data_IF_020485195179
#
_entry.id   IF_020485195179
#
_cell.length_a   1.000
_cell.length_b   1.000
_cell.length_c   1.000
_cell.angle_alpha   90.00
_cell.angle_beta   90.00
_cell.angle_gamma   90.00
#
_symmetry.space_group_name_H-M   'P 1'
#
loop_
_entity.id
_entity.type
_entity.pdbx_description
1 polymer ?
#
# COMPACT_ATOMS: atom_id res chain seq x y z
N UNK A 1 52.47 60.99 -16.66
CA UNK A 1 51.71 62.31 -16.70
C UNK A 1 50.50 62.13 -17.76
N UNK A 2 49.54 62.54 -17.34
CA UNK A 2 48.32 62.75 -17.87
C UNK A 2 47.36 61.73 -18.34
N UNK A 3 46.53 61.83 -17.01
CA UNK A 3 45.06 60.91 -16.88
C UNK A 3 44.25 61.57 -18.28
N UNK A 4 42.91 61.23 -18.40
CA UNK A 4 41.58 61.32 -19.29
C UNK A 4 41.33 60.55 -19.82
N UNK A 5 39.62 60.05 -19.50
CA UNK A 5 39.24 60.10 -19.07
C UNK A 5 37.45 58.87 -18.79
N UNK A 6 37.23 58.58 -18.16
CA UNK A 6 36.15 57.60 -17.71
C UNK A 6 34.52 58.00 -19.00
N UNK A 7 33.99 57.12 -19.22
CA UNK A 7 32.69 57.11 -19.37
C UNK A 7 31.73 55.74 -19.30
N UNK A 8 31.83 55.44 -18.22
CA UNK A 8 30.75 54.21 -17.97
C UNK A 8 29.72 54.72 -17.90
N UNK A 9 28.81 53.69 -18.62
CA UNK A 9 27.52 53.79 -18.97
C UNK A 9 26.77 53.07 -17.41
N UNK A 10 26.14 53.89 -16.51
CA UNK A 10 25.50 54.00 -15.97
C UNK A 10 23.87 53.61 -15.73
N UNK A 11 23.21 52.79 -16.71
CA UNK A 11 21.82 52.61 -16.31
C UNK A 11 21.92 50.72 -16.36
N UNK A 12 20.80 50.17 -15.06
CA UNK A 12 20.16 50.80 -13.91
C UNK A 12 19.91 49.85 -13.06
N UNK A 13 20.07 49.73 -11.85
CA UNK A 13 20.03 48.79 -10.47
C UNK A 13 18.41 49.38 -10.81
N UNK A 14 17.79 48.18 -10.60
CA UNK A 14 16.49 47.55 -10.24
C UNK A 14 16.85 46.78 -9.27
N UNK A 15 15.96 46.88 -7.53
CA UNK A 15 16.56 46.05 -6.99
C UNK A 15 15.19 45.19 -6.58
N UNK A 16 15.81 44.07 -6.41
CA UNK A 16 14.97 42.60 -5.10
C UNK A 16 13.77 42.40 -5.04
N UNK A 17 13.45 40.90 -6.05
CA UNK A 17 12.18 40.59 -5.26
C UNK A 17 13.11 38.94 -4.34
N UNK A 18 12.90 39.26 -3.41
CA UNK A 18 13.40 38.16 -2.00
C UNK A 18 12.03 37.30 -2.04
N UNK A 19 11.92 36.26 -2.22
CA UNK A 19 10.76 35.45 -2.12
C UNK A 19 11.17 33.99 -2.50
N UNK A 20 12.29 33.38 -2.12
CA UNK A 20 11.25 32.23 -1.27
C UNK A 20 12.27 30.68 -2.14
N UNK A 21 12.44 29.77 -1.50
CA UNK A 21 12.86 28.88 -1.60
C UNK A 21 11.22 28.03 -2.10
N UNK A 22 10.99 27.54 -3.27
CA UNK A 22 10.14 26.70 -3.90
C UNK A 22 10.55 25.14 -4.24
N UNK A 23 11.10 24.50 -3.67
CA UNK A 23 10.00 24.05 -2.84
C UNK A 23 9.06 22.99 -3.81
N UNK A 24 9.40 21.74 -4.13
CA UNK A 24 9.19 20.86 -4.82
C UNK A 24 7.66 20.78 -5.15
N UNK A 25 7.70 21.04 -6.46
CA UNK A 25 6.12 20.41 -6.90
C UNK A 25 6.26 19.51 -7.98
N UNK A 26 7.08 18.16 -7.55
CA UNK A 26 6.76 17.04 -8.80
C UNK A 26 5.04 16.42 -8.05
N UNK A 27 4.70 17.16 -9.48
CA UNK A 27 3.22 16.19 -9.03
C UNK A 27 3.26 15.13 -9.53
N UNK A 28 3.64 14.11 -8.18
CA UNK A 28 3.76 13.11 -8.04
C UNK A 28 2.14 12.42 -8.40
N UNK A 29 1.40 12.23 -9.61
CA UNK A 29 0.26 12.05 -10.09
C UNK A 29 -0.03 10.91 -9.02
N UNK A 30 -0.78 10.85 -7.92
CA UNK A 30 -1.48 10.17 -7.08
C UNK A 30 -1.97 8.90 -7.86
N UNK A 31 -0.69 7.71 -8.38
CA UNK A 31 -1.17 6.63 -8.70
C UNK A 31 -2.11 6.33 -7.21
N UNK A 32 -3.60 6.31 -7.52
CA UNK A 32 -4.39 5.30 -6.71
C UNK A 32 -4.21 4.05 -6.75
N UNK A 33 -3.16 3.81 -5.49
CA UNK A 33 -2.78 2.88 -5.15
C UNK A 33 -4.11 1.75 -4.95
N UNK A 34 -4.73 0.90 -5.78
CA UNK A 34 -5.90 -0.05 -5.94
C UNK A 34 -5.75 -0.59 -4.85
N UNK A 35 -6.27 -0.38 -3.66
CA UNK A 35 -6.12 -0.90 -2.00
C UNK A 35 -6.60 -2.32 -2.75
N UNK A 36 -5.48 -3.59 -2.88
CA UNK A 36 -6.43 -4.88 -2.87
C UNK A 36 -7.06 -5.41 -1.79
N UNK A 37 -7.90 -6.05 -1.67
CA UNK A 37 -8.53 -6.47 -0.74
C UNK A 37 -8.97 -8.36 -0.98
N UNK A 38 -7.77 -8.91 -0.94
CA UNK A 38 -8.12 -10.45 -1.69
C UNK A 38 -8.53 -10.91 -0.74
N UNK A 39 -9.56 -12.26 -1.33
CA UNK A 39 -9.95 -13.81 -0.65
C UNK A 39 -8.84 -14.40 -0.87
N UNK A 40 -8.11 -14.78 0.36
CA UNK A 40 -6.67 -16.01 -0.03
C UNK A 40 -7.29 -17.08 0.76
N UNK A 41 -7.00 -18.14 0.00
CA UNK A 41 -7.45 -19.07 0.57
C UNK A 41 -6.47 -19.94 1.82
N UNK A 42 -6.76 -20.43 2.78
CA UNK A 42 -6.16 -21.13 3.71
C UNK A 42 -5.91 -22.49 4.24
N UNK A 43 -4.75 -22.87 4.64
CA UNK A 43 -4.57 -24.26 5.03
C UNK A 43 -4.34 -24.34 6.11
N UNK A 44 -5.49 -24.54 7.04
CA UNK A 44 -5.49 -25.17 8.46
C UNK A 44 -4.39 -25.86 9.16
N UNK A 45 -3.68 -25.30 9.45
CA UNK A 45 -2.25 -25.95 10.14
C UNK A 45 -3.13 -26.54 11.69
N UNK A 46 -2.32 -28.25 12.08
CA UNK A 46 -2.71 -28.51 12.83
C UNK A 46 -3.56 -28.07 14.28
N UNK A 47 -2.39 -27.02 14.23
CA UNK A 47 -2.90 -26.10 15.66
C UNK A 47 -3.64 -25.17 15.24
N UNK A 48 -4.63 -25.33 16.32
CA UNK A 48 -5.89 -24.41 16.71
C UNK A 48 -5.92 -22.74 15.82
N UNK A 49 -4.58 -22.31 16.17
CA UNK A 49 -4.27 -21.22 16.42
C UNK A 49 -4.47 -20.58 14.71
N UNK A 50 -5.24 -19.30 14.64
CA UNK A 50 -5.87 -19.17 13.36
C UNK A 50 -4.36 -18.55 12.53
N UNK A 51 -3.33 -18.34 13.19
CA UNK A 51 -2.49 -17.02 13.04
C UNK A 51 -1.10 -18.06 12.25
N UNK A 52 -1.44 -19.27 12.59
CA UNK A 52 -0.16 -20.24 11.96
C UNK A 52 -1.39 -20.94 11.05
N UNK A 53 -2.32 -21.02 10.22
CA UNK A 53 -2.87 -20.94 8.76
C UNK A 53 -2.13 -20.59 7.77
N UNK A 54 -1.41 -21.39 6.64
CA UNK A 54 -1.10 -21.20 5.79
C UNK A 54 -1.74 -20.33 4.91
N UNK A 55 -1.36 -19.66 3.89
CA UNK A 55 -2.09 -18.51 3.13
C UNK A 55 -1.25 -19.40 1.81
N UNK A 56 -2.41 -19.82 0.84
CA UNK A 56 -2.40 -20.65 -0.65
C UNK A 56 -3.08 -19.59 -1.09
N UNK A 57 -3.68 -19.64 -2.57
CA UNK A 57 -4.34 -19.13 -3.91
C UNK A 57 -5.11 -17.82 -3.14
N UNK A 58 -5.11 -17.02 -4.22
CA UNK A 58 -6.36 -15.85 -4.05
C UNK A 58 -7.42 -16.49 -5.15
N UNK A 59 -9.02 -16.88 -4.10
CA UNK A 59 -9.62 -17.11 -4.49
C UNK A 59 -11.15 -16.10 -4.78
N UNK A 60 -11.93 -16.57 -5.29
CA UNK A 60 -13.23 -15.68 -5.61
C UNK A 60 -13.74 -15.39 -4.51
N UNK A 61 -14.43 -14.62 -4.09
CA UNK A 61 -15.42 -13.77 -3.25
C UNK A 61 -16.54 -14.47 -2.70
N UNK A 62 -16.04 -15.38 -1.54
CA UNK A 62 -17.50 -16.32 -1.16
C UNK A 62 -19.15 -16.06 -0.08
N UNK A 63 -18.50 -14.64 -0.36
CA UNK A 63 -19.72 -13.47 -0.04
C UNK A 63 -20.78 -13.23 -1.30
N UNK A 64 -19.85 -13.97 -2.70
CA UNK A 64 -21.19 -14.10 -4.20
C UNK A 64 -21.64 -15.58 -3.74
N UNK A 65 -21.85 -16.04 -2.92
CA UNK A 65 -22.37 -17.39 -3.27
C UNK A 65 -21.97 -18.66 -3.61
N UNK A 66 -20.52 -18.28 -4.68
CA UNK A 66 -19.99 -19.40 -5.12
C UNK A 66 -18.35 -19.76 -4.66
N UNK A 67 -18.01 -20.61 -4.31
CA UNK A 67 -16.94 -21.31 -3.96
C UNK A 67 -16.97 -22.16 -2.59
N UNK A 68 -16.17 -22.70 -1.73
CA UNK A 68 -15.88 -23.70 -1.03
C UNK A 68 -15.77 -23.04 0.14
N UNK A 69 -16.17 -21.87 0.19
CA UNK A 69 -16.34 -20.82 1.82
C UNK A 69 -17.51 -20.69 1.58
N UNK A 70 -17.80 -20.32 3.37
CA UNK A 70 -19.03 -19.53 3.63
C UNK A 70 -19.27 -18.40 4.84
N UNK A 71 -19.61 -17.60 4.83
CA UNK A 71 -19.41 -16.13 5.79
C UNK A 71 -19.70 -16.47 7.41
N UNK A 72 -20.57 -17.56 7.63
CA UNK A 72 -20.97 -17.93 8.80
C UNK A 72 -19.77 -18.80 9.31
N UNK A 73 -19.48 -18.34 10.96
CA UNK A 73 -18.96 -18.90 11.78
C UNK A 73 -18.65 -20.42 11.77
N UNK A 74 -17.56 -21.34 11.59
CA UNK A 74 -17.66 -22.70 11.72
C UNK A 74 -15.86 -23.15 12.30
N UNK A 75 -15.95 -23.89 12.55
CA UNK A 75 -14.45 -24.87 13.28
C UNK A 75 -13.62 -24.77 12.38
N UNK A 76 -13.74 -24.94 11.51
CA UNK A 76 -12.77 -24.76 9.84
C UNK A 76 -12.58 -23.73 9.28
N UNK A 77 -11.30 -22.64 9.34
CA UNK A 77 -11.19 -21.75 8.39
C UNK A 77 -11.14 -22.38 6.76
N UNK A 78 -11.43 -21.28 6.40
CA UNK A 78 -11.35 -21.42 4.44
C UNK A 78 -10.36 -20.79 3.74
N UNK A 79 -10.94 -19.35 4.41
CA UNK A 79 -10.26 -18.10 3.20
C UNK A 79 -10.33 -16.90 4.40
N UNK A 80 -9.24 -15.94 3.78
CA UNK A 80 -9.59 -14.53 4.98
C UNK A 80 -8.81 -13.49 4.41
N UNK A 81 -10.00 -12.41 3.93
CA UNK A 81 -9.57 -11.46 3.33
C UNK A 81 -8.99 -10.06 4.30
N UNK A 82 -7.74 -10.32 3.08
CA UNK A 82 -6.57 -8.96 3.66
C UNK A 82 -7.13 -7.89 3.07
N UNK A 83 -6.75 -6.88 3.95
CA UNK A 83 -6.16 -5.26 3.40
C UNK A 83 -4.84 -5.15 2.85
N UNK A 84 -4.53 -5.50 1.36
CA UNK A 84 -3.00 -5.20 1.56
C UNK A 84 -3.24 -4.09 0.19
N UNK A 85 -2.92 -2.81 0.97
CA UNK A 85 -3.02 -1.34 0.34
C UNK A 85 -1.80 -1.62 -0.38
N UNK A 86 -0.90 -1.62 -0.09
CA UNK A 86 0.77 -1.82 -0.57
C UNK A 86 0.64 -3.19 -1.72
N UNK A 87 0.16 -3.69 -2.25
CA UNK A 87 0.28 -5.27 -2.98
C UNK A 87 1.17 -5.92 -2.54
N UNK A 88 1.67 -6.29 -1.05
CA UNK A 88 2.44 -7.30 -1.01
C UNK A 88 1.87 -8.39 -1.42
N UNK A 89 2.99 -9.29 -1.85
CA UNK A 89 3.14 -11.11 -2.21
C UNK A 89 2.87 -11.58 -1.02
N UNK A 90 1.56 -12.27 -0.56
CA UNK A 90 1.79 -13.07 0.62
C UNK A 90 1.51 -14.63 0.67
N UNK A 91 1.49 -15.30 -0.76
CA UNK A 91 1.70 -16.63 -1.26
C UNK A 91 2.59 -17.18 -0.29
N UNK A 92 2.63 -17.96 0.10
CA UNK A 92 3.31 -19.17 1.35
C UNK A 92 3.55 -18.78 2.53
N UNK A 93 3.28 -17.46 2.98
CA UNK A 93 3.66 -17.11 4.01
C UNK A 93 2.20 -17.23 5.49
N UNK A 94 2.73 -18.04 6.52
CA UNK A 94 1.34 -17.74 7.53
C UNK A 94 0.60 -16.59 7.75
N UNK A 95 -0.42 -16.51 8.24
CA UNK A 95 -1.24 -15.57 8.56
C UNK A 95 -0.63 -14.34 9.42
N UNK A 96 0.01 -15.06 10.35
CA UNK A 96 1.04 -14.35 11.26
C UNK A 96 2.29 -13.27 10.43
N UNK A 97 3.22 -13.85 9.81
CA UNK A 97 3.88 -13.38 8.93
C UNK A 97 3.41 -12.33 7.97
N UNK A 98 1.96 -12.75 7.39
CA UNK A 98 1.24 -11.93 6.49
C UNK A 98 1.08 -10.26 7.14
N UNK A 99 0.59 -10.32 8.31
CA UNK A 99 -0.18 -9.51 9.35
C UNK A 99 1.38 -8.52 9.59
N UNK A 100 2.67 -9.13 9.70
CA UNK A 100 4.10 -8.22 10.03
C UNK A 100 4.34 -7.41 8.65
N UNK A 101 3.36 -7.35 7.39
CA UNK A 101 3.57 -6.76 6.32
C UNK A 101 3.05 -5.78 6.51
N UNK A 102 3.77 -4.41 6.31
CA UNK A 102 3.52 -3.06 6.70
C UNK A 102 2.21 -2.91 5.91
N UNK A 103 1.01 -2.32 6.74
CA UNK A 103 -0.01 -2.17 6.12
C UNK A 103 -1.25 -3.02 6.19
N UNK A 104 -0.56 -4.38 6.02
CA UNK A 104 -1.36 -5.78 5.92
C UNK A 104 -2.44 -5.88 7.32
N UNK A 105 -3.69 -6.14 7.09
CA UNK A 105 -4.50 -6.36 8.36
C UNK A 105 -5.48 -7.34 7.22
N UNK A 106 -6.40 -7.80 8.66
CA UNK A 106 -7.42 -8.92 8.32
C UNK A 106 -8.61 -7.94 8.57
N UNK A 107 -9.61 -7.96 7.50
CA UNK A 107 -10.97 -7.09 6.55
C UNK A 107 -12.03 -8.65 7.24
N UNK A 108 -11.98 -9.44 6.88
CA UNK A 108 -13.03 -10.61 7.21
C UNK A 108 -12.43 -12.28 7.18
N UNK A 109 -13.02 -13.22 7.90
CA UNK A 109 -12.86 -14.69 7.68
C UNK A 109 -14.15 -15.54 6.56
N UNK A 110 -13.80 -16.18 6.37
CA UNK A 110 -14.62 -16.94 5.94
C UNK A 110 -14.29 -19.01 5.95
N UNK A 111 -15.25 -19.97 5.68
CA UNK A 111 -15.37 -20.70 6.53
C UNK A 111 -15.68 -22.11 5.67
N UNK A 112 -15.47 -23.17 6.22
CA UNK A 112 -16.14 -24.91 5.31
C UNK A 112 -17.53 -24.58 5.73
N UNK A 113 -18.38 -24.55 4.98
CA UNK A 113 -19.64 -25.18 5.28
C UNK A 113 -20.29 -26.12 6.42
#
# INVERSE_FOLDING_TARGET
MHMRKFKINVMALVALAVAGVTGATLTSAGLSKKSSTPWIEVTTNSSSDPNQDQLGDEISDPTTGSGPCVLTVKPLRCAVQFNNPNDHDLTDMTVEEALQQSGVSIAKKAYRP
#
